data_IF_813011419059
#
_entry.id   IF_813011419059
#
_cell.length_a   1.000
_cell.length_b   1.000
_cell.length_c   1.000
_cell.angle_alpha   90.00
_cell.angle_beta   90.00
_cell.angle_gamma   90.00
#
_symmetry.space_group_name_H-M   'P 1'
#
loop_
_entity.id
_entity.type
_entity.pdbx_description
1 polymer ?
#
# COMPACT_ATOMS: atom_id res chain seq x y z
N UNK A 1 -6.41 2.10 -40.64
CA UNK A 1 -7.37 2.54 -40.43
C UNK A 1 -8.28 1.27 -39.88
N UNK A 2 -8.94 1.02 -38.46
CA UNK A 2 -9.42 2.23 -37.53
C UNK A 2 -9.40 1.02 -36.18
N UNK A 3 -9.00 1.73 -35.11
CA UNK A 3 -9.20 1.62 -33.66
C UNK A 3 -9.56 0.24 -33.35
N UNK A 4 -8.16 -0.74 -32.85
CA UNK A 4 -8.49 -1.77 -31.71
C UNK A 4 -9.02 -0.81 -30.01
N UNK A 5 -10.32 -0.80 -29.87
CA UNK A 5 -10.78 -0.13 -28.64
C UNK A 5 -10.55 -0.97 -27.50
N UNK A 6 -9.87 -0.53 -26.70
CA UNK A 6 -9.43 -1.62 -25.49
C UNK A 6 -9.21 -1.08 -23.75
N UNK A 7 -10.08 0.17 -23.53
CA UNK A 7 -9.74 0.30 -22.06
C UNK A 7 -10.89 1.03 -21.82
N UNK A 8 -11.72 0.43 -20.90
CA UNK A 8 -13.10 0.53 -20.21
C UNK A 8 -12.43 1.68 -19.14
N UNK A 9 -13.22 2.61 -18.78
CA UNK A 9 -12.61 3.53 -18.42
C UNK A 9 -13.12 3.32 -17.03
N UNK A 10 -12.48 3.08 -16.08
CA UNK A 10 -12.37 2.49 -14.45
C UNK A 10 -12.51 4.52 -13.98
N UNK A 11 -14.19 4.84 -13.96
CA UNK A 11 -14.57 5.83 -13.31
C UNK A 11 -15.35 5.67 -12.24
N UNK A 12 -14.75 5.01 -10.95
CA UNK A 12 -15.68 4.67 -9.87
C UNK A 12 -14.93 5.65 -8.56
N UNK A 13 -15.96 6.63 -8.87
CA UNK A 13 -15.99 7.54 -7.52
C UNK A 13 -17.21 8.27 -7.74
N UNK A 14 -18.22 7.66 -6.71
CA UNK A 14 -19.35 8.04 -5.98
C UNK A 14 -19.07 7.92 -4.29
N UNK A 15 -18.94 9.20 -3.71
CA UNK A 15 -18.61 9.88 -2.71
C UNK A 15 -20.20 10.14 -2.31
N UNK A 16 -20.76 9.69 -1.80
CA UNK A 16 -22.03 9.95 -1.07
C UNK A 16 -21.84 9.42 0.71
N UNK A 17 -22.08 10.50 1.31
CA UNK A 17 -22.83 10.75 2.55
C UNK A 17 -22.50 10.28 3.90
N UNK A 18 -22.47 11.58 4.75
CA UNK A 18 -21.60 11.46 6.10
C UNK A 18 -21.73 10.46 7.24
N UNK A 19 -22.47 9.92 6.97
CA UNK A 19 -23.18 8.43 8.06
C UNK A 19 -22.07 7.28 7.70
N UNK A 20 -21.67 7.38 6.39
CA UNK A 20 -20.52 6.48 5.79
C UNK A 20 -19.18 6.77 6.27
N UNK A 21 -18.74 7.91 6.62
CA UNK A 21 -17.53 8.21 6.93
C UNK A 21 -17.03 7.25 8.37
N UNK A 22 -17.61 7.33 9.38
CA UNK A 22 -17.73 6.96 10.90
C UNK A 22 -17.42 4.90 10.24
N UNK A 23 -18.00 4.86 9.46
CA UNK A 23 -18.06 3.36 8.79
C UNK A 23 -16.37 2.76 8.10
N UNK A 24 -16.31 4.33 7.67
CA UNK A 24 -15.15 4.29 6.00
C UNK A 24 -13.78 4.32 7.09
N UNK A 25 -13.90 5.01 8.25
CA UNK A 25 -12.92 4.99 9.05
C UNK A 25 -12.40 4.32 10.02
N UNK A 26 -13.99 3.16 10.72
CA UNK A 26 -13.70 1.60 11.46
C UNK A 26 -13.45 0.62 10.28
N UNK A 27 -13.66 0.40 9.09
CA UNK A 27 -13.26 -0.20 7.67
C UNK A 27 -11.62 -0.17 7.54
N UNK A 28 -11.43 0.71 7.38
CA UNK A 28 -10.17 1.21 7.05
C UNK A 28 -9.20 0.96 8.64
N UNK A 29 -9.16 1.40 9.48
CA UNK A 29 -8.65 0.94 10.77
C UNK A 29 -8.66 -0.98 10.77
N UNK A 30 -9.92 -1.58 10.48
CA UNK A 30 -9.51 -3.24 10.50
C UNK A 30 -8.57 -3.20 9.17
N UNK A 31 -8.68 -2.75 7.92
CA UNK A 31 -7.70 -3.23 6.82
C UNK A 31 -6.49 -3.23 7.21
N UNK A 32 -6.25 -1.67 7.82
CA UNK A 32 -4.77 -1.31 8.09
C UNK A 32 -4.47 -2.62 9.29
N UNK A 33 -4.96 -3.12 9.98
CA UNK A 33 -4.47 -4.09 11.04
C UNK A 33 -4.53 -4.98 10.34
N UNK A 34 -5.62 -5.82 9.22
CA UNK A 34 -4.86 -6.98 8.91
C UNK A 34 -3.83 -7.01 7.91
N UNK A 35 -3.46 -5.91 7.48
CA UNK A 35 -2.28 -5.65 6.40
C UNK A 35 -1.53 -5.49 7.18
N UNK A 36 -1.02 -5.05 8.40
CA UNK A 36 0.01 -4.91 9.44
C UNK A 36 0.28 -5.97 10.05
N UNK A 37 -0.66 -7.28 10.03
CA UNK A 37 -0.38 -8.33 10.64
C UNK A 37 0.10 -9.37 9.64
N UNK A 38 -0.53 -9.25 8.35
CA UNK A 38 0.41 -10.09 7.40
C UNK A 38 1.44 -9.35 7.02
N UNK A 39 2.09 -8.24 7.43
CA UNK A 39 3.61 -7.53 7.18
C UNK A 39 4.24 -8.52 8.49
N UNK A 40 3.64 -8.35 9.65
CA UNK A 40 4.46 -9.21 10.59
C UNK A 40 4.65 -10.88 10.15
N UNK A 41 3.54 -11.59 9.72
CA UNK A 41 3.84 -12.68 9.46
C UNK A 41 4.57 -12.56 8.44
N UNK A 42 5.04 -11.62 7.35
CA UNK A 42 5.95 -11.70 6.36
C UNK A 42 7.54 -11.57 6.75
N UNK A 43 7.55 -10.55 8.02
CA UNK A 43 8.94 -10.48 8.58
C UNK A 43 9.17 -11.54 9.12
N UNK A 44 8.22 -12.53 9.79
CA UNK A 44 8.88 -13.41 10.57
C UNK A 44 9.36 -14.62 9.40
N UNK A 45 8.67 -14.36 8.72
CA UNK A 45 9.24 -15.48 7.08
C UNK A 45 9.70 -15.34 6.46
N UNK A 46 10.60 -14.34 6.64
CA UNK A 46 11.32 -13.43 5.37
C UNK A 46 12.48 -13.04 6.25
N UNK A 47 12.77 -12.61 7.04
CA UNK A 47 13.16 -11.93 7.90
C UNK A 47 13.36 -10.20 8.48
N UNK A 48 12.72 -9.55 7.45
CA UNK A 48 12.83 -8.08 7.42
C UNK A 48 11.46 -7.58 6.40
N UNK A 49 10.98 -6.61 6.56
CA UNK A 49 9.91 -6.26 5.69
C UNK A 49 10.51 -5.68 4.45
N UNK A 50 9.01 -5.44 3.58
CA UNK A 50 9.52 -5.55 1.91
C UNK A 50 10.19 -4.01 1.84
N UNK A 51 11.64 -3.83 1.61
CA UNK A 51 12.24 -2.49 0.94
C UNK A 51 11.60 -1.78 0.54
N UNK A 52 11.30 -0.37 0.18
CA UNK A 52 10.87 0.44 -0.81
C UNK A 52 12.08 1.63 -1.48
N UNK A 53 12.67 0.56 -2.23
CA UNK A 53 13.82 1.80 -2.68
C UNK A 53 13.98 3.15 -3.07
N UNK A 54 13.21 3.47 -3.41
CA UNK A 54 13.07 4.89 -3.74
C UNK A 54 11.45 5.11 -3.57
N UNK A 55 10.40 5.54 -2.63
CA UNK A 55 9.44 5.31 -2.50
C UNK A 55 8.13 6.32 -3.31
N UNK A 56 8.46 6.07 -4.43
CA UNK A 56 6.73 6.92 -5.11
C UNK A 56 5.46 6.21 -4.24
N UNK A 57 4.67 7.26 -3.89
CA UNK A 57 3.90 6.76 -2.95
C UNK A 57 2.53 8.05 -3.26
N UNK A 58 2.17 7.63 -3.97
CA UNK A 58 0.84 8.98 -4.89
C UNK A 58 -0.69 7.84 -4.16
N UNK A 59 -1.75 8.24 -3.10
CA UNK A 59 -2.57 7.66 -3.84
C UNK A 59 -3.62 7.75 -4.29
N UNK A 60 -3.16 8.97 -4.90
CA UNK A 60 -4.25 8.44 -6.39
C UNK A 60 -3.71 7.88 -7.56
N UNK A 61 -2.13 7.65 -7.53
CA UNK A 61 -1.49 7.04 -9.16
C UNK A 61 -2.28 5.88 -9.36
N UNK A 62 -1.52 5.17 -10.33
CA UNK A 62 -1.79 4.27 -10.70
C UNK A 62 -1.23 3.59 -10.50
N UNK A 63 -1.47 2.02 -10.27
CA UNK A 63 -1.07 0.99 -9.60
C UNK A 63 0.69 0.39 -10.67
N UNK A 64 1.53 0.15 -9.93
CA UNK A 64 2.96 0.28 -10.46
C UNK A 64 3.39 -1.25 -9.65
N UNK A 65 4.34 -1.67 -10.04
CA UNK A 65 5.22 -2.42 -9.80
C UNK A 65 5.95 -2.45 -8.88
N UNK A 66 6.91 -1.61 -8.34
CA UNK A 66 7.94 -0.40 -7.65
C UNK A 66 7.25 0.62 -7.27
N UNK A 67 6.17 0.80 -7.61
CA UNK A 67 6.09 1.86 -6.43
C UNK A 67 5.90 1.61 -4.94
N UNK A 68 5.41 1.95 -3.46
CA UNK A 68 5.41 1.52 -2.49
C UNK A 68 4.18 0.55 -2.15
N UNK A 69 2.93 1.25 -3.02
CA UNK A 69 1.74 0.41 -2.95
C UNK A 69 1.65 -0.91 -3.45
N UNK A 70 2.17 -1.25 -5.01
CA UNK A 70 3.08 -2.23 -5.61
C UNK A 70 3.77 -3.12 -5.28
N UNK A 71 5.12 -2.27 -4.46
CA UNK A 71 5.99 -3.33 -3.52
C UNK A 71 4.90 -4.03 -2.53
N UNK A 72 4.19 -3.61 -2.17
CA UNK A 72 3.24 -3.44 -0.63
C UNK A 72 2.39 -5.37 -1.33
N UNK A 73 1.40 -4.81 -2.27
CA UNK A 73 0.86 -5.93 -2.92
C UNK A 73 1.67 -6.96 -3.31
N UNK A 74 3.17 -6.95 -3.99
CA UNK A 74 3.25 -7.76 -4.40
C UNK A 74 4.14 -8.71 -3.83
N UNK A 75 4.81 -8.00 -2.16
CA UNK A 75 5.01 -8.86 -0.62
C UNK A 75 3.92 -9.68 -0.45
N UNK A 76 2.53 -8.69 -0.08
CA UNK A 76 2.05 -10.16 0.75
C UNK A 76 1.21 -11.02 -0.01
N UNK A 77 0.90 -11.23 -1.31
CA UNK A 77 1.06 -12.24 -2.72
C UNK A 77 1.70 -13.19 -2.30
N UNK A 78 2.93 -12.72 -2.02
CA UNK A 78 3.84 -13.81 -1.92
C UNK A 78 4.68 -13.92 -3.16
N UNK A 79 4.88 -12.69 -4.20
CA UNK A 79 5.93 -12.64 -5.23
C UNK A 79 7.00 -11.60 -4.81
N UNK A 80 7.54 -11.01 -4.08
CA UNK A 80 8.28 -9.95 -3.73
C UNK A 80 9.24 -10.60 -2.54
N UNK A 81 10.36 -10.50 -2.63
CA UNK A 81 11.45 -10.35 -0.89
C UNK A 81 11.66 -9.13 -1.01
N UNK A 82 12.03 -9.28 0.90
CA UNK A 82 12.52 -8.11 1.76
C UNK A 82 12.95 -6.78 0.90
N UNK A 83 14.13 -7.23 0.11
CA UNK A 83 15.27 -6.58 0.15
C UNK A 83 14.94 -5.41 -0.91
N UNK A 84 15.58 -4.04 -1.28
CA UNK A 84 14.89 -3.34 -2.13
C UNK A 84 15.28 -3.83 -3.10
N UNK A 85 16.57 -4.14 -3.57
CA UNK A 85 16.68 -5.05 -5.11
C UNK A 85 15.51 -6.24 -5.20
N UNK A 86 15.01 -6.49 -6.11
CA UNK A 86 13.75 -7.36 -6.35
C UNK A 86 14.31 -8.72 -6.38
N UNK A 87 13.86 -9.24 -5.36
CA UNK A 87 14.34 -10.72 -5.37
C UNK A 87 12.61 -11.34 -5.57
N UNK A 88 12.29 -12.13 -6.98
CA UNK A 88 11.43 -12.93 -7.32
C UNK A 88 11.38 -13.93 -6.13
N UNK A 89 10.01 -14.06 -5.76
CA UNK A 89 9.64 -15.48 -4.84
C UNK A 89 8.46 -15.82 -5.45
N UNK A 90 8.17 -17.21 -4.91
CA UNK A 90 6.69 -18.13 -5.36
C UNK A 90 6.67 -18.68 -3.81
N UNK A 91 5.45 -17.73 -2.87
CA UNK A 91 5.21 -17.70 -1.61
C UNK A 91 4.09 -18.00 -1.47
N UNK A 92 3.34 -18.26 -0.42
CA UNK A 92 1.79 -18.54 -0.34
C UNK A 92 1.63 -16.94 0.32
N UNK A 93 0.10 -16.35 0.14
CA UNK A 93 -0.23 -15.03 0.23
C UNK A 93 -0.59 -14.80 1.75
N UNK A 94 0.03 -14.15 2.30
CA UNK A 94 0.18 -13.73 3.78
C UNK A 94 -1.67 -13.41 4.15
N UNK A 95 -2.56 -12.42 3.07
CA UNK A 95 -3.62 -12.01 3.26
C UNK A 95 -4.26 -12.39 2.06
N UNK A 96 -5.62 -12.49 2.83
CA UNK A 96 -6.98 -12.88 1.95
C UNK A 96 -7.48 -11.77 1.08
N UNK A 97 -7.22 -12.35 -0.23
CA UNK A 97 -7.40 -10.79 -0.84
C UNK A 97 -9.17 -10.28 -1.33
N UNK A 98 -9.62 -10.83 -1.53
CA UNK A 98 -11.27 -11.34 -1.33
C UNK A 98 -11.78 -10.22 -0.18
N UNK A 99 -11.11 -10.31 0.74
CA UNK A 99 -11.28 -9.09 1.94
C UNK A 99 -11.02 -7.39 1.72
N UNK A 100 -10.33 -7.39 0.88
CA UNK A 100 -10.34 -6.10 0.25
C UNK A 100 -10.19 -5.46 -1.20
N UNK A 101 -10.60 -4.10 -1.17
CA UNK A 101 -10.77 -3.62 -2.81
C UNK A 101 -9.47 -3.07 -3.51
N UNK A 102 -9.61 -3.98 -4.48
CA UNK A 102 -8.13 -4.05 -5.51
C UNK A 102 -8.55 -2.82 -6.74
N UNK A 103 -7.26 -1.92 -6.93
CA UNK A 103 -7.27 -1.08 -8.15
C UNK A 103 -7.07 -1.71 -9.38
N UNK A 104 -6.52 -2.89 -9.74
CA UNK A 104 -6.66 -3.99 -10.90
C UNK A 104 -7.59 -5.02 -10.44
N UNK A 105 -8.39 -6.18 -11.34
CA UNK A 105 -8.73 -7.34 -11.51
C UNK A 105 -7.74 -8.18 -11.63
N UNK A 106 -6.26 -7.32 -12.15
CA UNK A 106 -4.94 -8.62 -12.33
C UNK A 106 -4.57 -9.28 -10.88
N UNK A 107 -4.58 -10.64 -10.64
CA UNK A 107 -4.08 -11.38 -9.92
C UNK A 107 -2.84 -12.05 -10.32
N UNK A 108 -1.88 -11.95 -9.47
CA UNK A 108 -0.42 -12.55 -9.66
C UNK A 108 -1.13 -13.97 -9.79
N UNK A 109 -0.55 -14.81 -11.02
CA UNK A 109 -0.98 -16.21 -11.53
C UNK A 109 -0.19 -17.00 -10.51
N UNK A 110 -0.92 -17.97 -10.05
CA UNK A 110 -0.61 -19.09 -8.72
C UNK A 110 0.52 -19.77 -9.71
N UNK A 111 2.08 -20.14 -8.82
CA UNK A 111 2.71 -20.91 -8.61
C UNK A 111 3.97 -20.66 -9.99
N UNK A 112 3.75 -18.93 -9.67
CA UNK A 112 4.95 -17.87 -10.70
C UNK A 112 5.20 -16.82 -9.55
N UNK A 113 6.35 -16.34 -9.78
CA UNK A 113 7.16 -15.64 -9.60
C UNK A 113 6.62 -14.05 -10.26
N UNK A 114 5.53 -13.99 -11.02
CA UNK A 114 5.50 -12.81 -12.09
C UNK A 114 4.73 -12.20 -10.82
N UNK A 115 4.97 -10.30 -10.41
CA UNK A 115 4.42 -9.63 -10.52
C UNK A 115 3.36 -9.26 -11.08
N UNK A 116 2.41 -8.12 -9.85
CA UNK A 116 1.08 -7.88 -10.67
C UNK A 116 1.07 -6.10 -10.59
N UNK A 117 0.47 -5.38 -11.43
CA UNK A 117 0.82 -4.24 -10.95
C UNK A 117 -0.92 -3.88 -10.50
N UNK A 118 -0.73 -3.44 -9.14
CA UNK A 118 -1.68 -3.75 -8.24
C UNK A 118 -1.61 -3.01 -7.02
N UNK A 119 -2.28 -2.37 -6.77
CA UNK A 119 -2.65 -2.29 -5.09
C UNK A 119 -4.30 -2.04 -4.48
N UNK A 120 -3.94 -2.12 -2.73
CA UNK A 120 -4.82 -2.42 -2.14
C UNK A 120 -5.56 -0.92 -2.13
N UNK A 121 -7.19 -1.22 -1.63
CA UNK A 121 -7.48 0.83 -1.70
C UNK A 121 -8.22 0.46 -0.35
N UNK A 122 -8.39 1.79 -0.02
CA UNK A 122 -8.74 2.03 1.23
C UNK A 122 -10.24 2.58 0.55
N UNK A 123 -11.08 2.44 2.06
CA UNK A 123 -12.36 2.60 2.06
C UNK A 123 -12.90 3.94 0.47
N UNK A 124 -12.45 5.16 0.88
CA UNK A 124 -12.22 6.31 -0.40
C UNK A 124 -11.54 6.29 -1.85
N UNK A 125 -11.24 4.90 -1.61
CA UNK A 125 -10.56 4.38 -2.98
C UNK A 125 -9.62 5.13 -3.36
N UNK A 126 -8.58 5.10 -2.72
CA UNK A 126 -7.17 5.38 -2.68
C UNK A 126 -6.59 4.30 -2.43
N UNK A 127 -5.38 4.33 -3.47
CA UNK A 127 -3.81 3.39 -2.36
C UNK A 127 -3.83 3.56 -1.08
N UNK A 128 -3.46 2.26 -0.57
CA UNK A 128 -2.85 2.27 0.74
C UNK A 128 -1.18 2.86 0.22
N UNK A 129 -0.80 3.18 0.96
CA UNK A 129 0.73 3.95 1.22
C UNK A 129 1.62 3.35 2.16
N UNK A 130 2.59 3.08 1.44
CA UNK A 130 4.29 2.04 1.92
C UNK A 130 5.04 2.69 2.20
N UNK A 131 5.76 2.72 2.78
CA UNK A 131 7.61 2.98 2.95
C UNK A 131 8.25 2.23 3.79
N UNK A 132 9.28 1.71 3.36
CA UNK A 132 10.17 1.48 4.56
C UNK A 132 11.74 0.95 3.84
N UNK A 133 12.92 1.32 5.06
CA UNK A 133 14.35 1.61 4.52
C UNK A 133 14.45 2.18 2.94
N UNK A 134 13.95 3.18 2.85
CA UNK A 134 14.51 4.02 1.29
C UNK A 134 15.49 4.08 1.18
N UNK A 135 16.38 4.35 2.14
CA UNK A 135 17.59 4.94 2.10
C UNK A 135 18.81 4.29 3.57
N UNK A 136 20.35 4.94 3.06
CA UNK A 136 20.89 4.30 4.39
C UNK A 136 20.71 5.11 5.79
N UNK A 137 19.83 6.12 5.69
CA UNK A 137 19.84 6.93 6.77
C UNK A 137 18.67 6.53 7.90
N UNK A 138 17.78 5.29 7.14
CA UNK A 138 16.51 5.11 8.20
C UNK A 138 16.84 4.33 9.34
N UNK A 139 16.30 4.74 9.94
CA UNK A 139 16.40 4.45 11.57
C UNK A 139 15.19 3.65 12.51
N UNK A 140 13.94 4.16 11.81
CA UNK A 140 12.61 3.53 11.78
C UNK A 140 12.80 1.83 12.11
N UNK A 141 12.62 1.20 13.27
CA UNK A 141 12.53 -0.57 13.36
C UNK A 141 10.93 -0.96 12.50
N UNK A 142 10.04 -0.04 12.19
CA UNK A 142 8.86 -0.15 11.21
C UNK A 142 9.10 0.37 10.16
N UNK A 143 7.79 -0.48 9.25
CA UNK A 143 6.97 0.30 8.40
C UNK A 143 6.19 1.40 8.18
N UNK A 144 6.06 2.37 7.45
CA UNK A 144 5.11 3.30 7.41
C UNK A 144 3.68 2.34 6.74
N UNK A 145 3.13 2.40 7.48
CA UNK A 145 1.85 1.89 6.55
C UNK A 145 0.31 2.38 7.06
N UNK A 146 -0.18 3.68 5.69
CA UNK A 146 -1.20 4.39 6.19
C UNK A 146 -2.08 4.91 4.86
N UNK A 147 -3.42 5.54 5.02
CA UNK A 147 -4.26 5.82 4.53
C UNK A 147 -4.24 7.43 4.25
N UNK A 148 -4.44 7.81 3.82
CA UNK A 148 -4.63 9.23 2.59
C UNK A 148 -5.99 9.76 2.87
N UNK A 149 -6.71 8.91 3.60
CA UNK A 149 -8.43 9.64 4.33
C UNK A 149 -8.88 9.55 3.32
N UNK A 150 -10.11 10.55 3.36
CA UNK A 150 -11.13 11.12 2.69
C UNK A 150 -10.46 12.58 1.87
N UNK A 151 -9.80 13.31 2.27
CA UNK A 151 -8.97 14.07 1.18
C UNK A 151 -8.33 13.72 0.43
N UNK A 152 -7.38 12.77 0.81
CA UNK A 152 -6.47 12.49 -0.15
C UNK A 152 -5.06 12.75 -0.18
N UNK A 153 -5.08 13.91 0.45
CA UNK A 153 -3.73 14.44 0.90
C UNK A 153 -2.92 13.69 1.56
N UNK A 154 -1.34 13.75 1.18
CA UNK A 154 -0.95 12.62 2.16
C UNK A 154 0.80 13.58 1.72
N UNK A 155 0.76 14.27 2.31
CA UNK A 155 2.53 14.45 2.80
C UNK A 155 3.25 13.62 3.60
N UNK A 156 4.22 12.73 2.60
CA UNK A 156 5.52 11.82 2.82
C UNK A 156 6.23 13.02 3.46
N UNK A 157 6.77 12.43 4.68
CA UNK A 157 8.17 13.35 5.31
C UNK A 157 9.08 13.63 4.39
N UNK A 158 9.49 15.16 4.14
CA UNK A 158 10.79 15.34 2.90
C UNK A 158 11.68 14.41 2.50
N UNK A 159 12.20 13.86 3.79
CA UNK A 159 13.16 12.59 3.42
C UNK A 159 12.77 11.38 4.27
N UNK A 160 11.54 10.48 3.66
CA UNK A 160 11.59 9.06 4.53
C UNK A 160 12.95 8.35 5.08
N UNK A 161 14.08 8.76 4.45
CA UNK A 161 15.14 8.07 4.68
C UNK A 161 15.64 8.78 6.50
N UNK A 162 15.22 9.79 6.43
CA UNK A 162 15.66 10.15 7.72
C UNK A 162 14.41 9.91 8.84
N UNK A 163 13.77 9.42 8.39
CA UNK A 163 12.56 9.32 9.30
C UNK A 163 12.49 8.27 10.27
N UNK A 164 12.05 8.72 11.90
CA UNK A 164 12.15 8.12 13.09
C UNK A 164 10.77 6.96 13.13
N UNK A 165 10.02 6.81 11.94
CA UNK A 165 8.59 6.49 12.29
C UNK A 165 7.47 6.96 12.85
N UNK A 166 7.47 8.65 13.27
CA UNK A 166 6.87 9.08 14.07
C UNK A 166 5.64 9.65 12.68
N UNK A 167 4.66 9.48 12.54
CA UNK A 167 3.54 9.53 11.44
C UNK A 167 3.60 11.25 11.44
N UNK A 168 3.79 11.68 10.15
CA UNK A 168 3.81 13.04 9.50
C UNK A 168 2.87 13.59 10.01
N UNK A 169 2.91 14.03 10.89
CA UNK A 169 1.78 14.30 11.96
C UNK A 169 1.60 16.00 12.59
N UNK A 170 1.01 17.13 12.23
CA UNK A 170 1.14 18.27 11.63
C UNK A 170 1.13 19.13 10.67
N UNK A 171 1.13 18.47 9.52
CA UNK A 171 0.49 19.23 8.52
C UNK A 171 -0.99 19.29 8.12
N UNK A 172 -1.66 20.40 7.70
CA UNK A 172 -3.53 20.21 7.11
C UNK A 172 -3.35 18.83 6.41
N UNK A 173 -2.53 18.55 5.87
CA UNK A 173 -3.08 17.70 4.70
C UNK A 173 -2.66 16.08 5.52
N UNK A 174 -2.14 16.00 6.41
CA UNK A 174 -1.80 14.77 7.24
C UNK A 174 -3.33 14.81 8.13
N UNK A 175 -4.07 15.96 8.21
CA UNK A 175 -5.07 15.93 9.49
C UNK A 175 -6.08 14.23 9.72
N UNK A 176 -6.28 14.02 8.92
CA UNK A 176 -7.04 12.51 8.27
C UNK A 176 -6.53 11.22 8.15
N UNK A 177 -5.17 11.21 7.92
CA UNK A 177 -4.31 10.17 7.43
C UNK A 177 -4.76 9.35 8.82
N UNK A 178 -4.83 7.82 8.46
CA UNK A 178 -5.09 6.30 9.29
C UNK A 178 -3.48 5.86 8.97
N UNK A 179 -2.66 5.69 10.31
CA UNK A 179 -1.80 4.72 10.31
C UNK A 179 -2.14 3.62 11.25
N UNK A 180 -1.11 2.63 10.34
CA UNK A 180 -1.06 1.15 10.96
C UNK A 180 -0.47 0.91 11.70
N UNK A 181 0.75 1.03 11.82
CA UNK A 181 1.76 1.67 13.32
C UNK A 181 1.92 3.27 13.84
N UNK A 182 1.68 2.58 15.10
CA UNK A 182 1.31 4.42 15.79
C UNK A 182 2.64 4.55 16.50
N UNK A 183 3.24 5.71 17.00
CA UNK A 183 4.12 5.72 17.65
C UNK A 183 4.01 4.77 18.81
#
# INVERSE_FOLDING_TARGET
>A
MIALVGLLVAIAFTATGGATERAHRARCRSDLAVLAHALETYRTTFGDYPQTAAAANDPAGVAALDDGPGILFNALTGRRGPGATLVPMVARSTVTLSAFALQSGDLPAAGTSAQSANAFLDPWGRRYLYCYKTGPAWTAHTPLLFSAGPDGMAELPADPATWDGTPPSGTAANADNLLAFGP
#
